data_IF_917383579083
#
_entry.id   IF_917383579083
#
_cell.length_a   1.000
_cell.length_b   1.000
_cell.length_c   1.000
_cell.angle_alpha   90.00
_cell.angle_beta   90.00
_cell.angle_gamma   90.00
#
_symmetry.space_group_name_H-M   'P 1'
#
loop_
_entity.id
_entity.type
_entity.pdbx_description
1 polymer ?
#
# COMPACT_ATOMS: atom_id res chain seq x y z
N UNK A 1 2.58 -6.86 -6.80
CA UNK A 1 3.90 -5.63 -6.83
C UNK A 1 4.32 -5.59 -6.25
N UNK A 2 5.95 -5.17 -6.02
CA UNK A 2 6.53 -4.33 -4.94
C UNK A 2 6.84 -2.80 -4.73
N UNK A 3 6.47 -2.56 -3.20
CA UNK A 3 6.17 -1.04 -3.37
C UNK A 3 6.77 -0.94 -1.84
N UNK A 4 6.98 0.61 -0.90
CA UNK A 4 7.76 0.67 0.09
C UNK A 4 6.90 1.63 0.74
N UNK A 5 6.03 1.12 2.13
CA UNK A 5 5.71 2.11 2.54
C UNK A 5 5.95 3.86 2.62
N UNK A 6 5.35 4.60 2.50
CA UNK A 6 5.94 6.29 2.39
C UNK A 6 5.08 6.71 3.50
N UNK A 7 4.00 6.95 4.01
CA UNK A 7 2.90 7.55 5.15
C UNK A 7 2.19 6.33 5.41
N UNK A 8 1.82 6.50 6.53
CA UNK A 8 0.81 5.68 7.19
C UNK A 8 -0.17 6.38 8.26
N UNK A 9 -1.27 7.17 8.50
CA UNK A 9 -2.31 7.11 9.49
C UNK A 9 -2.82 5.98 10.18
N UNK A 10 -2.47 6.18 11.35
CA UNK A 10 -3.03 4.91 12.22
C UNK A 10 -4.60 4.78 12.33
N UNK A 11 -5.45 6.41 12.42
CA UNK A 11 -6.44 6.64 12.93
C UNK A 11 -7.59 6.28 11.42
N UNK A 12 -6.93 6.28 10.16
CA UNK A 12 -7.56 6.34 8.90
C UNK A 12 -7.53 4.89 8.35
N UNK A 13 -6.22 3.97 8.90
CA UNK A 13 -5.90 2.80 8.53
C UNK A 13 -5.51 3.33 6.95
N UNK A 14 -5.10 4.38 6.43
CA UNK A 14 -4.89 4.80 5.07
C UNK A 14 -3.39 5.67 4.83
N UNK A 15 -2.97 5.72 3.92
CA UNK A 15 -1.31 6.32 3.53
C UNK A 15 -0.87 6.13 1.75
N UNK A 16 -0.14 6.19 1.50
CA UNK A 16 0.58 5.64 0.52
C UNK A 16 1.77 5.37 0.69
N UNK A 17 2.28 4.08 -0.71
CA UNK A 17 3.18 3.57 -0.91
C UNK A 17 4.09 4.27 -2.18
N UNK A 18 5.87 4.18 -2.02
CA UNK A 18 6.10 4.21 -2.94
C UNK A 18 6.49 3.26 -4.09
N UNK A 19 5.88 3.63 -5.34
CA UNK A 19 7.10 2.40 -6.70
C UNK A 19 8.22 2.25 -6.67
N UNK A 20 9.14 1.69 -7.38
CA UNK A 20 10.01 1.47 -7.36
C UNK A 20 10.46 2.85 -8.25
N UNK A 21 9.89 3.44 -9.25
CA UNK A 21 10.26 4.79 -9.63
C UNK A 21 9.69 5.95 -8.82
N UNK A 22 9.81 5.60 -7.51
CA UNK A 22 9.38 6.85 -6.91
C UNK A 22 8.01 7.24 -7.05
N UNK A 23 7.19 7.03 -7.49
CA UNK A 23 5.44 7.72 -7.95
C UNK A 23 4.84 7.09 -6.38
N UNK A 24 4.44 8.24 -5.73
CA UNK A 24 3.46 7.72 -4.49
C UNK A 24 2.01 7.05 -4.69
N UNK A 25 2.31 6.12 -4.40
CA UNK A 25 0.26 5.61 -4.68
C UNK A 25 -0.58 5.58 -3.29
N UNK A 26 -2.11 5.79 -3.80
CA UNK A 26 -2.34 5.89 -2.26
C UNK A 26 -3.10 4.48 -1.82
N UNK A 27 -3.27 4.35 -0.34
CA UNK A 27 -4.26 3.09 -0.34
C UNK A 27 -5.19 3.36 0.59
N UNK A 28 -6.35 3.18 0.33
CA UNK A 28 -7.38 3.03 1.92
C UNK A 28 -7.67 2.12 2.68
N UNK A 29 -8.35 2.30 3.74
CA UNK A 29 -8.12 1.38 4.71
C UNK A 29 -9.30 0.78 4.66
N UNK A 30 -9.49 0.09 3.03
CA UNK A 30 -10.27 -1.11 2.55
C UNK A 30 -9.11 -2.55 1.83
N UNK A 31 -8.28 -1.47 1.49
CA UNK A 31 -7.24 -1.81 1.15
C UNK A 31 -5.88 -2.91 1.91
N UNK A 32 -5.79 -1.83 2.72
CA UNK A 32 -5.27 -2.12 4.38
C UNK A 32 -5.38 -3.43 5.28
N UNK A 33 -7.18 -3.21 5.20
CA UNK A 33 -7.67 -4.56 5.73
C UNK A 33 -7.85 -5.54 4.93
N UNK A 34 -7.54 -5.94 3.68
CA UNK A 34 -7.58 -6.88 3.00
C UNK A 34 -6.59 -7.35 3.65
N UNK A 35 -5.29 -6.92 3.84
CA UNK A 35 -4.03 -7.26 4.17
C UNK A 35 -3.64 -8.09 5.31
N UNK A 36 -4.67 -7.90 6.30
CA UNK A 36 -4.46 -8.24 7.95
C UNK A 36 -3.86 -7.92 8.49
N UNK A 37 -3.14 -6.31 8.23
CA UNK A 37 -2.02 -5.76 8.95
C UNK A 37 -2.67 -5.17 10.37
N UNK A 38 -1.60 -4.89 10.91
CA UNK A 38 -2.06 -3.51 12.41
C UNK A 38 -1.56 -2.34 12.12
N UNK A 39 -0.47 -2.29 11.71
CA UNK A 39 0.22 -1.12 11.49
C UNK A 39 1.17 -0.95 10.51
N UNK A 40 1.60 -0.14 9.97
CA UNK A 40 2.47 0.01 9.03
C UNK A 40 3.73 1.10 9.50
N UNK A 41 5.04 1.24 9.09
CA UNK A 41 6.34 2.12 9.14
C UNK A 41 6.22 2.45 8.45
N UNK A 42 6.60 3.89 7.64
CA UNK A 42 7.04 4.39 6.81
C UNK A 42 8.57 3.73 6.71
N UNK A 43 9.04 3.61 5.39
CA UNK A 43 10.47 2.63 4.97
C UNK A 43 10.07 1.24 5.05
N UNK A 44 8.88 0.84 5.34
CA UNK A 44 8.67 -0.58 5.33
C UNK A 44 8.60 -1.07 3.75
N UNK A 45 8.97 -2.50 3.88
CA UNK A 45 9.09 -3.21 1.98
C UNK A 45 7.54 -3.94 2.45
N UNK A 46 6.85 -3.46 1.56
CA UNK A 46 5.26 -4.69 1.06
C UNK A 46 4.79 -4.66 0.20
N UNK A 47 4.40 -5.98 -0.58
CA UNK A 47 3.93 -6.43 -1.54
C UNK A 47 2.20 -5.39 -1.57
N UNK A 48 1.65 -5.09 -2.35
CA UNK A 48 0.75 -4.70 -3.17
C UNK A 48 -0.20 -5.22 -4.18
N UNK A 49 -1.50 -5.17 -4.21
CA UNK A 49 -2.20 -5.68 -5.47
C UNK A 49 -3.32 -4.61 -5.56
N UNK A 50 -3.13 -4.44 -7.11
CA UNK A 50 -3.56 -3.59 -7.57
C UNK A 50 -4.44 -3.76 -8.82
N UNK A 51 -6.19 -3.05 -9.09
CA UNK A 51 -6.95 -3.21 -9.89
C UNK A 51 -7.19 -2.39 -10.76
N UNK A 52 -7.66 -1.81 -11.79
CA UNK A 52 -7.91 -1.12 -12.78
C UNK A 52 -6.73 -1.11 -13.71
N UNK A 53 -7.76 -0.17 -15.01
CA UNK A 53 -6.41 0.34 -16.17
C UNK A 53 -5.49 1.70 -15.63
N UNK A 54 -4.97 2.05 -16.36
CA UNK A 54 -3.41 3.03 -16.10
C UNK A 54 -4.15 4.66 -15.33
N UNK A 55 -5.48 4.97 -15.82
CA UNK A 55 -6.02 6.14 -15.24
C UNK A 55 -7.06 5.98 -13.86
N UNK A 56 -7.78 4.55 -13.97
CA UNK A 56 -8.58 4.00 -12.51
C UNK A 56 -7.50 3.25 -11.56
N UNK A 57 -6.32 3.22 -11.75
CA UNK A 57 -5.51 2.17 -11.19
C UNK A 57 -5.56 2.19 -9.52
N UNK A 58 -5.93 1.49 -8.83
CA UNK A 58 -5.88 1.36 -7.16
C UNK A 58 -5.37 0.42 -6.89
N UNK A 59 -5.43 0.32 -5.30
CA UNK A 59 -4.77 -0.81 -4.32
C UNK A 59 -5.80 -1.09 -4.19
N UNK A 60 -5.72 -2.47 -3.84
CA UNK A 60 -6.56 -3.42 -3.33
C UNK A 60 -6.39 -4.05 -2.29
N UNK A 61 -4.89 -4.13 -2.12
CA UNK A 61 -3.94 -5.52 -1.08
C UNK A 61 -2.97 -4.72 -0.47
N UNK A 62 -2.68 -4.42 0.79
CA UNK A 62 -1.13 -4.42 1.01
C UNK A 62 -0.57 -5.26 2.06
N UNK A 63 0.59 -6.38 2.00
CA UNK A 63 0.96 -7.14 2.77
C UNK A 63 2.30 -6.77 2.96
N UNK A 64 2.66 -7.83 4.03
CA UNK A 64 4.71 -8.00 4.23
C UNK A 64 5.05 -8.30 3.16
N UNK A 65 6.13 -8.20 2.78
CA UNK A 65 6.58 -8.64 1.76
C UNK A 65 7.51 -10.20 2.41
N UNK A 66 7.00 -10.80 1.96
CA UNK A 66 7.51 -12.56 2.30
C UNK A 66 8.46 -13.00 1.42
N UNK A 67 9.22 -13.92 1.58
CA UNK A 67 10.15 -15.16 0.88
C UNK A 67 9.31 -15.67 0.00
#
# INVERSE_FOLDING_TARGET
MQATAYTYDAGTRSGSVLLDDGTPVPFDAAAFDAGGLRLLRPGQRVRIEVEGSEDSRRIVLVTLQTL
#
